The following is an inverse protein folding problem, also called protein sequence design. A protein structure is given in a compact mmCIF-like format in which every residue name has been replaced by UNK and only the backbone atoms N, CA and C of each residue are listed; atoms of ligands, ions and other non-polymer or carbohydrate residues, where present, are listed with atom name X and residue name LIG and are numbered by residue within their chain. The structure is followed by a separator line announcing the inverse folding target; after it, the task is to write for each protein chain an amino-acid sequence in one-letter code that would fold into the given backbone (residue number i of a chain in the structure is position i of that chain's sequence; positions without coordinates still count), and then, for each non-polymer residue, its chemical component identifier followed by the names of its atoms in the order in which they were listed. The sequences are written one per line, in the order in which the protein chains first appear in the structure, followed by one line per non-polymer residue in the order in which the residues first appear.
data_IF_906545350420
#
_entry.id   IF_906545350420
#
_cell.length_a   1.000
_cell.length_b   1.000
_cell.length_c   1.000
_cell.angle_alpha   90.00
_cell.angle_beta   90.00
_cell.angle_gamma   90.00
#
_symmetry.space_group_name_H-M   'P 1'
#
loop_
_entity.id
_entity.type
_entity.pdbx_description
1 polymer ?
#
# COMPACT_ATOMS: atom_id res chain seq x y z
N UNK A 1 -2.35 24.14 38.12
CA UNK A 1 -3.07 24.84 38.90
C UNK A 1 -3.02 25.90 38.35
N UNK A 2 -4.37 26.98 37.94
CA UNK A 2 -4.71 28.50 37.99
C UNK A 2 -5.04 29.49 39.26
N UNK A 3 -4.38 30.39 39.06
CA UNK A 3 -4.92 31.08 40.00
C UNK A 3 -6.28 30.96 40.89
N UNK A 4 -7.00 30.93 39.60
CA UNK A 4 -8.29 30.51 40.45
C UNK A 4 -8.60 29.59 41.03
N UNK A 5 -8.31 28.43 40.84
CA UNK A 5 -8.24 26.74 41.26
C UNK A 5 -7.31 26.99 42.62
N UNK A 6 -6.25 27.87 42.97
CA UNK A 6 -5.72 28.25 43.68
C UNK A 6 -7.12 29.16 45.30
N UNK A 7 -7.22 29.99 44.60
CA UNK A 7 -8.31 30.74 45.34
C UNK A 7 -9.71 29.78 46.07
N UNK A 8 -10.26 28.99 45.03
CA UNK A 8 -11.01 28.49 45.32
C UNK A 8 -11.07 27.20 46.44
N UNK A 9 -9.49 27.29 46.31
CA UNK A 9 -9.20 25.65 47.11
C UNK A 9 -8.94 26.02 49.13
N UNK A 10 -8.23 27.60 49.21
CA UNK A 10 -8.43 29.02 50.09
C UNK A 10 -9.43 28.49 50.51
N UNK A 11 -10.44 29.34 49.26
CA UNK A 11 -11.91 29.20 50.40
C UNK A 11 -12.80 28.14 50.89
N UNK A 12 -12.66 26.97 50.17
CA UNK A 12 -12.99 25.44 50.56
C UNK A 12 -12.61 25.29 51.89
N UNK A 13 -10.98 25.45 51.68
CA UNK A 13 -9.89 25.06 53.45
C UNK A 13 -10.80 25.82 54.60
N UNK A 14 -11.15 27.24 54.21
CA UNK A 14 -11.89 28.35 55.16
C UNK A 14 -12.95 27.75 55.57
N UNK A 15 -13.61 27.35 54.65
CA UNK A 15 -15.58 26.55 55.11
C UNK A 15 -14.98 25.56 55.36
N UNK A 16 -14.02 24.32 55.84
CA UNK A 16 -13.60 23.12 55.83
C UNK A 16 -13.39 23.77 57.47
N UNK A 17 -12.52 24.48 57.98
CA UNK A 17 -11.57 25.01 59.22
C UNK A 17 -12.92 25.43 59.89
N UNK A 18 -13.84 26.16 59.35
CA UNK A 18 -15.27 26.57 60.07
C UNK A 18 -16.44 25.10 60.74
N UNK A 19 -16.23 24.92 59.42
CA UNK A 19 -17.44 22.93 60.05
C UNK A 19 -16.86 22.76 60.60
N UNK A 20 -15.10 22.49 60.76
CA UNK A 20 -14.45 21.46 62.11
C UNK A 20 -14.62 22.26 62.86
N UNK A 21 -14.67 23.54 63.63
CA UNK A 21 -14.90 24.24 64.53
C UNK A 21 -16.43 23.93 65.13
N UNK A 22 -16.61 24.30 64.56
CA UNK A 22 -18.30 23.88 65.09
C UNK A 22 -18.48 22.64 65.53
N UNK A 23 -18.14 21.65 64.55
CA UNK A 23 -17.91 19.97 64.75
C UNK A 23 -17.60 19.95 66.43
N UNK A 24 -15.99 20.28 66.75
CA UNK A 24 -15.51 20.42 67.97
C UNK A 24 -16.05 20.78 68.74
N UNK A 25 -16.70 22.07 68.82
CA UNK A 25 -18.01 22.76 70.23
C UNK A 25 -18.68 21.92 70.40
N UNK A 26 -19.39 21.21 69.45
CA UNK A 26 -20.63 20.52 69.93
C UNK A 26 -20.36 18.71 70.43
N UNK A 27 -18.98 18.63 70.19
CA UNK A 27 -18.87 17.07 70.31
C UNK A 27 -17.58 17.33 71.97
N UNK A 28 -16.77 18.51 72.45
CA UNK A 28 -16.57 18.75 73.40
C UNK A 28 -17.60 18.57 74.25
N UNK A 29 -18.83 19.72 74.25
CA UNK A 29 -19.58 20.02 75.14
C UNK A 29 -21.04 18.77 75.16
N UNK A 30 -20.90 17.82 74.38
CA UNK A 30 -21.93 16.77 74.43
C UNK A 30 -22.70 16.90 74.25
N UNK A 31 -23.48 17.72 73.42
CA UNK A 31 -24.63 18.23 72.95
C UNK A 31 -25.20 18.28 71.48
N UNK A 32 -26.35 17.80 71.00
CA UNK A 32 -26.79 18.05 69.80
C UNK A 32 -26.77 19.71 68.81
N UNK A 33 -26.51 19.45 67.90
CA UNK A 33 -26.34 21.31 67.20
C UNK A 33 -27.62 21.88 67.46
N UNK A 34 -27.56 23.14 68.14
CA UNK A 34 -28.55 23.95 68.06
C UNK A 34 -29.10 24.28 66.79
N UNK A 35 -30.12 24.72 66.53
CA UNK A 35 -31.20 25.02 65.29
C UNK A 35 -30.57 26.01 64.57
N UNK A 36 -29.88 27.15 65.01
CA UNK A 36 -28.40 27.84 64.28
C UNK A 36 -27.30 27.46 63.85
N UNK A 37 -27.02 26.36 64.46
CA UNK A 37 -25.71 26.07 64.39
C UNK A 37 -26.06 25.06 62.83
N UNK A 38 -27.35 24.09 63.21
CA UNK A 38 -27.61 23.39 61.87
C UNK A 38 -28.16 23.96 60.93
N UNK A 39 -28.18 25.03 60.91
CA UNK A 39 -28.70 26.26 59.67
C UNK A 39 -27.27 26.47 59.30
N UNK A 40 -25.89 26.76 60.24
CA UNK A 40 -25.12 26.96 59.70
C UNK A 40 -24.19 25.93 59.11
N UNK A 41 -24.12 25.03 59.70
CA UNK A 41 -23.18 23.43 59.20
C UNK A 41 -23.88 23.47 58.11
N UNK A 42 -25.30 23.51 57.39
CA UNK A 42 -26.03 23.28 56.02
C UNK A 42 -25.47 24.34 55.40
N UNK A 43 -24.85 25.32 55.67
CA UNK A 43 -24.44 26.53 54.83
C UNK A 43 -23.04 26.57 54.04
N UNK A 44 -21.92 25.63 55.26
CA UNK A 44 -20.99 25.63 55.01
C UNK A 44 -20.54 24.34 54.30
N UNK A 45 -21.52 23.40 54.13
CA UNK A 45 -21.54 21.95 53.38
C UNK A 45 -21.87 22.39 51.83
N UNK A 46 -23.18 23.27 51.89
CA UNK A 46 -23.69 23.76 50.40
C UNK A 46 -22.23 24.53 49.69
N UNK A 47 -21.75 25.67 50.70
CA UNK A 47 -20.83 26.13 49.99
C UNK A 47 -19.55 25.47 49.52
N UNK A 48 -18.90 24.26 50.31
CA UNK A 48 -17.83 23.89 50.16
C UNK A 48 -18.03 22.48 49.12
N UNK A 49 -19.67 21.84 48.81
CA UNK A 49 -20.20 21.68 47.76
C UNK A 49 -20.10 22.10 46.54
N UNK A 50 -20.38 23.07 46.18
CA UNK A 50 -20.39 24.08 45.22
C UNK A 50 -19.17 24.85 44.76
N UNK A 51 -18.19 24.71 45.68
CA UNK A 51 -16.86 24.99 45.38
C UNK A 51 -16.24 23.87 44.77
N UNK A 52 -16.45 22.63 45.57
CA UNK A 52 -15.50 21.87 45.15
C UNK A 52 -16.30 21.71 43.86
N UNK A 53 -17.07 21.39 42.98
CA UNK A 53 -18.00 21.43 41.77
C UNK A 53 -17.41 22.62 40.78
N UNK A 54 -17.17 23.44 41.43
CA UNK A 54 -16.23 24.29 40.45
C UNK A 54 -14.95 24.32 40.46
N UNK A 55 -14.20 23.23 41.55
CA UNK A 55 -12.70 23.03 41.17
C UNK A 55 -12.42 21.83 40.47
N UNK A 56 -13.33 21.05 40.43
CA UNK A 56 -13.30 19.75 39.38
C UNK A 56 -13.81 20.17 37.78
N UNK A 57 -14.77 21.28 37.67
CA UNK A 57 -14.99 21.70 36.53
C UNK A 57 -13.76 22.42 35.96
N UNK A 58 -12.91 23.61 36.70
CA UNK A 58 -11.43 24.17 36.05
C UNK A 58 -10.78 23.22 36.08
N UNK A 59 -10.57 22.03 36.86
CA UNK A 59 -9.21 20.83 36.77
C UNK A 59 -10.12 20.14 35.12
N UNK A 60 -10.93 19.95 34.73
CA UNK A 60 -11.41 19.43 33.45
C UNK A 60 -11.39 20.17 32.38
N UNK A 61 -11.44 21.47 32.32
CA UNK A 61 -11.44 23.08 31.09
C UNK A 61 -9.54 22.64 31.69
N UNK A 62 -8.39 22.56 32.15
CA UNK A 62 -7.19 22.89 32.43
C UNK A 62 -7.00 21.27 31.32
N UNK A 63 -7.31 20.01 31.71
CA UNK A 63 -7.15 19.21 30.95
C UNK A 63 -7.47 19.30 29.19
N UNK A 64 -8.49 19.94 28.93
CA UNK A 64 -9.11 19.74 27.79
C UNK A 64 -8.06 20.68 27.13
N UNK A 65 -7.75 21.94 27.53
CA UNK A 65 -6.93 23.03 27.11
C UNK A 65 -5.27 22.27 26.51
N UNK A 66 -4.77 21.57 27.48
CA UNK A 66 -3.66 20.91 27.56
C UNK A 66 -3.68 19.91 26.86
N UNK A 67 -4.92 18.96 26.49
CA UNK A 67 -4.93 18.51 25.15
C UNK A 67 -5.14 19.16 23.95
N UNK A 68 -5.77 20.09 24.18
CA UNK A 68 -5.86 21.25 22.82
C UNK A 68 -4.65 21.46 22.54
N UNK A 69 -3.64 22.09 23.37
CA UNK A 69 -2.25 22.50 23.33
C UNK A 69 -1.10 21.32 22.23
N UNK A 70 -1.21 20.01 23.11
CA UNK A 70 -0.56 19.00 22.49
C UNK A 70 -1.46 18.58 21.30
N UNK A 71 -2.53 18.62 21.19
CA UNK A 71 -2.87 18.52 19.62
C UNK A 71 -2.25 19.67 18.83
N UNK A 72 -2.39 20.66 19.24
CA UNK A 72 -2.12 21.83 18.13
C UNK A 72 0.02 21.65 18.00
N UNK A 73 0.78 21.45 18.91
CA UNK A 73 1.76 21.51 18.76
C UNK A 73 2.36 20.17 18.10
N UNK A 74 1.62 19.01 17.79
CA UNK A 74 1.84 17.69 16.97
C UNK A 74 1.23 18.36 15.68
N UNK A 75 -0.07 19.06 15.63
CA UNK A 75 -0.36 19.60 14.11
C UNK A 75 0.72 20.41 13.47
N UNK A 76 1.01 21.40 14.32
CA UNK A 76 2.40 22.23 14.04
C UNK A 76 3.75 21.50 13.58
N UNK A 77 3.67 20.19 14.34
CA UNK A 77 5.44 19.61 13.86
C UNK A 77 4.95 18.82 12.65
N UNK A 78 3.71 18.64 12.25
CA UNK A 78 3.21 18.00 11.18
C UNK A 78 3.43 18.93 9.76
N UNK A 79 2.57 19.91 10.28
CA UNK A 79 2.72 20.96 9.25
C UNK A 79 4.20 21.63 9.01
N UNK A 80 4.84 21.53 9.89
CA UNK A 80 6.40 22.25 9.70
C UNK A 80 7.47 20.68 8.89
N UNK A 81 7.10 19.37 9.81
CA UNK A 81 7.76 18.46 8.78
C UNK A 81 7.19 18.37 7.46
N UNK A 82 6.16 18.69 7.04
CA UNK A 82 5.36 18.80 5.71
C UNK A 82 6.00 19.76 4.53
N UNK A 83 6.18 21.39 5.56
CA UNK A 83 6.87 22.37 4.92
C UNK A 83 8.70 22.33 4.61
N UNK A 84 9.11 21.50 5.62
CA UNK A 84 10.68 20.82 5.31
C UNK A 84 11.34 20.27 4.15
N UNK A 85 10.31 19.69 3.59
CA UNK A 85 10.75 18.95 2.20
C UNK A 85 10.01 18.25 1.24
N UNK A 86 9.83 19.53 0.50
CA UNK A 86 9.04 19.31 -0.56
C UNK A 86 10.05 18.87 -1.58
N UNK A 87 9.51 17.61 -1.64
CA UNK A 87 10.39 16.62 -2.63
C UNK A 87 11.23 16.97 -4.07
N UNK A 88 10.56 17.97 -4.68
CA UNK A 88 11.21 18.66 -5.70
C UNK A 88 11.89 19.42 -5.21
N UNK A 89 12.05 20.07 -3.96
CA UNK A 89 13.38 21.01 -3.35
C UNK A 89 14.68 20.45 -2.96
N UNK A 90 13.93 19.02 -2.38
CA UNK A 90 15.57 17.92 -2.31
C UNK A 90 15.78 17.39 -3.05
N UNK A 91 14.70 17.26 -4.52
CA UNK A 91 15.47 16.98 -5.58
C UNK A 91 16.39 17.95 -6.43
N UNK A 92 15.74 19.03 -6.49
CA UNK A 92 16.98 20.37 -6.92
C UNK A 92 18.21 20.41 -5.92
N UNK A 93 18.30 20.36 -5.09
CA UNK A 93 19.23 20.19 -3.71
C UNK A 93 20.08 18.89 -3.94
N UNK A 94 19.64 18.08 -4.73
CA UNK A 94 20.50 16.44 -4.72
C UNK A 94 21.08 16.85 -6.25
N UNK A 95 20.11 17.42 -7.08
CA UNK A 95 21.02 17.88 -8.38
C UNK A 95 22.12 18.96 -8.62
N UNK A 96 22.10 19.78 -7.18
CA UNK A 96 22.72 20.97 -7.20
C UNK A 96 23.95 20.78 -6.33
N UNK A 97 24.09 19.51 -5.85
CA UNK A 97 24.88 19.08 -4.83
C UNK A 97 25.30 19.72 -3.79
N UNK A 98 24.16 20.34 -3.10
CA UNK A 98 24.03 20.86 -1.76
C UNK A 98 23.56 19.36 -0.98
N UNK A 99 23.16 18.29 -1.53
CA UNK A 99 22.75 17.22 -0.90
C UNK A 99 23.23 16.24 -1.43
N UNK A 100 24.10 15.34 -0.68
CA UNK A 100 24.31 14.23 -1.29
C UNK A 100 23.76 13.03 -1.70
N UNK A 101 22.48 12.83 -1.13
CA UNK A 101 21.63 12.08 -1.13
C UNK A 101 20.32 11.94 -0.42
N UNK A 102 18.90 11.45 -1.63
CA UNK A 102 17.79 11.45 -0.50
C UNK A 102 16.84 10.24 -0.53
N UNK A 103 16.34 9.92 0.31
CA UNK A 103 15.43 8.99 0.52
C UNK A 103 13.84 9.23 0.04
N UNK A 104 13.02 8.88 -0.64
CA UNK A 104 11.84 8.64 -0.79
C UNK A 104 11.08 7.64 -0.33
N UNK A 105 10.48 7.67 0.72
CA UNK A 105 9.00 6.60 0.62
C UNK A 105 7.88 6.70 0.01
N UNK A 106 7.58 5.19 -0.88
CA UNK A 106 6.67 5.11 -1.54
C UNK A 106 5.37 4.87 -0.45
N UNK A 107 4.49 5.80 -0.89
CA UNK A 107 3.00 6.40 -0.45
C UNK A 107 2.18 5.59 -1.40
N UNK A 108 1.13 5.03 -0.83
CA UNK A 108 -0.22 4.71 -1.35
C UNK A 108 -1.05 6.08 -1.93
N UNK A 109 -1.03 6.27 -2.98
CA UNK A 109 -2.06 7.63 -3.51
C UNK A 109 -3.50 7.20 -3.23
N UNK A 110 -3.97 7.77 -2.56
CA UNK A 110 -5.64 7.45 -1.84
C UNK A 110 -6.45 7.93 -3.59
N UNK A 111 -7.16 7.07 -4.13
CA UNK A 111 -7.86 7.27 -5.05
C UNK A 111 -8.51 8.21 -5.93
N UNK A 112 -9.06 9.13 -4.55
CA UNK A 112 -9.95 10.59 -4.40
C UNK A 112 -8.67 11.44 -5.07
N UNK A 113 -7.55 11.60 -5.21
CA UNK A 113 -6.72 12.95 -5.45
C UNK A 113 -6.56 13.01 -6.60
N UNK A 114 -7.09 13.88 -7.28
CA UNK A 114 -6.83 14.16 -9.12
C UNK A 114 -5.45 15.24 -8.59
N UNK A 115 -4.68 15.12 -7.86
CA UNK A 115 -4.08 16.04 -7.54
C UNK A 115 -2.36 15.85 -8.44
N UNK A 116 -1.98 16.15 -9.36
CA UNK A 116 -0.53 16.54 -9.96
C UNK A 116 0.37 15.82 -8.56
N UNK A 117 1.34 15.17 -8.80
CA UNK A 117 2.08 14.35 -8.09
C UNK A 117 2.99 15.55 -7.67
N UNK A 118 3.36 15.61 -6.28
CA UNK A 118 3.95 16.83 -5.61
C UNK A 118 5.58 16.77 -5.03
N UNK A 119 5.27 15.03 -5.11
CA UNK A 119 7.08 14.30 -4.86
C UNK A 119 7.41 13.52 -5.88
N UNK A 120 8.47 13.32 -5.98
CA UNK A 120 9.14 12.28 -6.88
C UNK A 120 8.94 11.00 -6.85
N UNK A 121 8.43 10.37 -5.77
CA UNK A 121 8.36 9.34 -5.32
C UNK A 121 6.22 9.00 -5.35
N UNK A 122 5.65 10.26 -5.22
CA UNK A 122 4.18 9.61 -5.86
C UNK A 122 4.62 9.78 -7.19
N UNK A 123 5.45 10.40 -7.95
CA UNK A 123 5.82 10.38 -9.67
C UNK A 123 5.89 8.74 -9.99
N UNK A 124 6.90 7.69 -9.21
CA UNK A 124 7.01 7.05 -9.60
C UNK A 124 6.01 5.76 -9.51
N UNK A 125 5.26 5.91 -8.41
CA UNK A 125 4.15 4.81 -7.77
C UNK A 125 3.08 5.52 -8.71
N UNK A 126 2.76 6.27 -9.42
CA UNK A 126 1.86 6.42 -10.80
C UNK A 126 2.34 5.80 -12.31
N UNK A 127 3.35 6.28 -11.98
CA UNK A 127 3.94 5.67 -13.05
C UNK A 127 4.23 3.75 -13.34
N UNK A 128 4.54 3.41 -11.81
CA UNK A 128 4.59 1.70 -11.50
C UNK A 128 2.82 1.47 -11.91
N UNK A 129 2.23 2.34 -11.54
CA UNK A 129 0.66 2.07 -11.39
C UNK A 129 0.29 1.88 -12.92
N UNK A 130 0.59 2.72 -13.78
CA UNK A 130 0.26 2.89 -15.06
C UNK A 130 1.03 1.84 -16.46
N UNK A 131 2.53 1.46 -15.64
CA UNK A 131 3.25 0.75 -16.53
C UNK A 131 3.55 -0.71 -15.93
N UNK A 132 3.08 -0.89 -14.74
CA UNK A 132 2.94 -2.18 -14.56
C UNK A 132 1.18 -3.31 -14.40
N UNK A 133 0.28 -3.27 -15.12
CA UNK A 133 -0.90 -3.71 -14.72
C UNK A 133 -0.80 -4.88 -13.50
N UNK A 134 0.33 -5.39 -13.17
CA UNK A 134 0.14 -6.32 -11.70
C UNK A 134 0.30 -5.55 -10.31
N UNK A 135 1.25 -4.04 -10.80
CA UNK A 135 1.25 -3.50 -9.06
C UNK A 135 0.13 -3.00 -8.40
N UNK A 136 -0.86 -2.57 -9.22
CA UNK A 136 -1.56 -2.37 -8.59
C UNK A 136 -2.75 -2.97 -7.76
N UNK A 137 -3.42 -4.45 -8.31
CA UNK A 137 -3.74 -5.43 -7.56
C UNK A 137 -2.64 -6.22 -6.46
N UNK A 138 -1.34 -6.53 -7.15
CA UNK A 138 -0.84 -6.92 -6.19
C UNK A 138 -0.48 -6.77 -4.68
N UNK A 139 0.21 -7.73 -3.37
CA UNK A 139 0.00 -7.35 -2.16
C UNK A 139 1.33 -7.00 -2.28
N UNK A 140 1.51 -5.50 -1.53
CA UNK A 140 2.43 -4.80 -1.06
C UNK A 140 2.98 -4.77 0.22
N UNK A 141 4.57 -5.48 0.12
CA UNK A 141 4.98 -5.40 1.47
C UNK A 141 6.63 -3.94 1.63
N UNK A 142 6.14 -3.42 2.60
CA UNK A 142 7.06 -2.26 2.30
C UNK A 142 8.20 -2.45 3.28
N UNK A 143 9.60 -2.43 2.99
CA UNK A 143 10.60 -2.73 3.63
C UNK A 143 11.52 -1.86 4.05
N UNK A 144 12.39 -1.12 5.13
CA UNK A 144 13.14 0.12 5.19
C UNK A 144 14.27 -0.86 4.81
N UNK A 145 15.09 -1.87 5.30
CA UNK A 145 16.03 -2.45 5.06
C UNK A 145 16.14 -3.74 3.60
N UNK A 146 16.96 -4.06 3.21
CA UNK A 146 17.12 -4.54 2.11
C UNK A 146 17.55 -5.88 2.65
N UNK A 147 17.69 -6.84 3.86
CA UNK A 147 17.72 -7.78 4.40
C UNK A 147 16.40 -9.01 3.58
N UNK A 148 16.41 -10.13 3.28
CA UNK A 148 15.49 -11.05 2.57
C UNK A 148 14.29 -11.19 3.78
N UNK A 149 13.98 -11.23 3.14
CA UNK A 149 11.78 -11.93 3.87
C UNK A 149 11.97 -12.84 2.93
N UNK A 150 11.38 -13.81 4.10
CA UNK A 150 10.77 -15.40 4.23
C UNK A 150 9.86 -15.33 4.57
N UNK A 151 8.75 -15.51 3.36
CA UNK A 151 6.67 -15.54 3.72
C UNK A 151 7.06 -17.27 3.65
N UNK A 152 5.82 -17.62 4.45
CA UNK A 152 5.66 -18.76 5.03
C UNK A 152 4.61 -19.18 3.63
N UNK A 153 4.39 -20.53 3.57
CA UNK A 153 3.41 -20.52 2.49
C UNK A 153 2.53 -22.11 2.75
N UNK A 154 1.30 -22.40 2.66
CA UNK A 154 0.90 -23.32 2.89
C UNK A 154 0.69 -24.41 1.83
N UNK A 155 1.95 -25.76 1.51
CA UNK A 155 1.80 -26.23 0.34
C UNK A 155 0.54 -27.25 0.45
N UNK A 156 0.41 -28.13 1.83
CA UNK A 156 -0.83 -28.73 1.94
C UNK A 156 -1.64 -28.67 3.04
N UNK A 157 -2.40 -29.11 3.32
CA UNK A 157 -3.93 -28.96 3.96
C UNK A 157 -3.07 -30.60 5.08
N UNK A 158 -3.66 -30.62 6.28
CA UNK A 158 -3.86 -31.86 6.75
C UNK A 158 -5.03 -32.43 6.43
N UNK A 159 -5.07 -33.38 6.29
CA UNK A 159 -6.12 -33.97 6.05
C UNK A 159 -7.50 -34.32 7.36
N UNK A 160 -8.49 -34.28 6.97
CA UNK A 160 -9.50 -34.49 7.85
C UNK A 160 -10.57 -36.00 7.24
N UNK A 161 -10.44 -36.69 8.28
CA UNK A 161 -11.51 -38.37 7.91
C UNK A 161 -12.66 -37.86 8.67
N UNK A 162 -13.85 -38.61 8.57
CA UNK A 162 -15.43 -39.29 9.24
C UNK A 162 -14.41 -40.19 10.18
N UNK A 163 -14.38 -40.21 11.49
CA UNK A 163 -14.08 -41.78 12.24
C UNK A 163 -15.62 -41.98 12.89
N UNK A 164 -15.73 -42.91 12.84
CA UNK A 164 -16.78 -44.27 13.83
C UNK A 164 -16.41 -44.37 15.51
N UNK A 165 -17.23 -44.50 16.17
CA UNK A 165 -16.85 -44.55 16.97
C UNK A 165 -15.44 -45.59 17.57
N UNK A 166 -14.74 -45.20 18.33
CA UNK A 166 -13.73 -46.41 18.91
C UNK A 166 -12.85 -46.12 18.26
N UNK A 167 -12.58 -45.58 16.83
CA UNK A 167 -11.72 -46.31 15.87
C UNK A 167 -10.26 -44.94 15.99
N UNK A 168 -9.14 -45.12 15.99
CA UNK A 168 -8.39 -44.13 16.19
C UNK A 168 -8.36 -43.26 14.92
N UNK A 169 -7.60 -42.05 15.21
CA UNK A 169 -7.73 -40.75 14.67
C UNK A 169 -6.55 -40.55 13.84
N UNK A 170 -6.04 -40.31 12.73
CA UNK A 170 -5.06 -41.11 12.04
C UNK A 170 -4.03 -39.47 12.55
N UNK A 171 -3.19 -39.05 13.11
CA UNK A 171 -2.43 -37.54 12.98
C UNK A 171 -1.86 -37.30 11.71
N UNK A 172 -2.16 -36.10 10.94
CA UNK A 172 -1.70 -35.31 9.73
C UNK A 172 -1.44 -34.33 9.65
N UNK A 173 0.11 -33.75 9.57
CA UNK A 173 0.30 -31.74 9.35
C UNK A 173 0.59 -31.11 8.45
N UNK A 174 0.12 -30.30 8.64
CA UNK A 174 0.09 -29.21 7.36
C UNK A 174 1.97 -29.02 7.15
N UNK A 175 1.85 -29.33 5.76
CA UNK A 175 3.31 -28.56 5.01
C UNK A 175 3.47 -27.77 4.59
N UNK A 176 4.35 -27.42 5.40
CA UNK A 176 4.19 -25.70 5.17
C UNK A 176 6.23 -25.06 4.55
N UNK A 177 5.87 -24.69 3.36
CA UNK A 177 6.76 -24.31 2.59
C UNK A 177 6.69 -22.81 2.67
N UNK A 178 8.33 -22.19 2.36
CA UNK A 178 8.68 -20.68 2.11
C UNK A 178 9.27 -20.22 1.18
N UNK A 179 8.79 -18.92 0.84
CA UNK A 179 9.60 -18.00 -0.81
C UNK A 179 10.02 -17.58 0.20
N UNK A 180 11.17 -16.98 -0.32
CA UNK A 180 12.50 -15.93 -0.31
C UNK A 180 12.01 -14.72 -1.38
N UNK A 181 11.84 -13.40 -0.46
CA UNK A 181 11.87 -12.42 -1.04
C UNK A 181 13.06 -11.51 -1.02
N UNK A 182 13.96 -10.97 -1.88
CA UNK A 182 15.04 -10.12 -1.82
C UNK A 182 14.80 -8.62 -2.09
N UNK A 183 15.83 -8.13 -2.87
CA UNK A 183 15.62 -6.67 -3.06
C UNK A 183 16.61 -6.47 -4.28
N UNK A 184 16.10 -7.02 -5.06
CA UNK A 184 16.81 -6.59 -6.75
C UNK A 184 16.90 -5.17 -6.96
N UNK A 185 17.87 -4.75 -7.15
CA UNK A 185 17.85 -2.99 -7.46
C UNK A 185 17.88 -2.97 -8.95
N UNK A 186 16.97 -2.11 -8.87
CA UNK A 186 16.72 -1.43 -10.41
C UNK A 186 17.78 0.08 -10.32
N UNK A 187 18.68 0.67 -11.23
CA UNK A 187 19.04 1.70 -11.35
C UNK A 187 19.23 2.74 -12.73
N UNK A 188 18.97 3.59 -12.47
CA UNK A 188 19.24 4.85 -13.82
C UNK A 188 19.88 5.96 -13.21
N UNK A 189 21.03 5.85 -14.42
CA UNK A 189 22.02 6.94 -14.17
C UNK A 189 22.14 8.21 -15.17
N UNK A 190 21.86 9.23 -14.83
CA UNK A 190 21.54 10.36 -15.74
C UNK A 190 22.84 11.58 -16.08
N UNK A 191 23.48 11.77 -16.77
CA UNK A 191 24.17 13.14 -16.89
C UNK A 191 23.60 14.24 -17.17
N UNK A 192 23.86 15.37 -16.01
CA UNK A 192 23.10 16.40 -16.56
C UNK A 192 24.52 17.26 -16.96
N UNK A 193 24.36 18.43 -17.57
CA UNK A 193 25.28 19.42 -17.65
C UNK A 193 24.80 20.50 -16.63
N UNK A 194 25.96 21.04 -16.19
CA UNK A 194 26.00 22.69 -15.39
C UNK A 194 24.97 23.25 -15.90
N UNK A 195 25.65 23.77 -16.83
CA UNK A 195 25.04 24.72 -17.79
C UNK A 195 23.52 24.89 -17.98
N UNK A 196 23.22 23.57 -18.71
CA UNK A 196 21.25 23.47 -18.06
C UNK A 196 20.93 23.70 -16.47
N UNK A 197 21.52 23.43 -15.67
CA UNK A 197 21.02 23.25 -14.07
C UNK A 197 20.77 24.82 -13.93
N UNK A 198 21.89 25.88 -14.73
CA UNK A 198 22.03 26.68 -14.24
C UNK A 198 20.62 27.33 -15.47
N UNK A 199 20.58 27.42 -16.09
CA UNK A 199 19.98 28.23 -16.92
C UNK A 199 17.46 27.14 -16.89
N UNK A 200 17.16 28.15 -15.67
CA UNK A 200 16.19 27.73 -14.94
C UNK A 200 15.00 28.06 -15.72
N UNK A 201 14.99 27.89 -17.27
CA UNK A 201 13.55 28.40 -17.65
C UNK A 201 12.95 27.10 -18.45
N UNK A 202 13.24 25.90 -17.20
CA UNK A 202 12.57 24.69 -17.51
C UNK A 202 12.99 23.72 -16.21
N UNK A 203 12.08 23.30 -15.60
CA UNK A 203 12.36 22.28 -14.55
C UNK A 203 13.16 21.17 -15.04
N UNK A 204 14.32 21.12 -15.90
CA UNK A 204 15.09 19.83 -16.28
C UNK A 204 15.19 18.82 -15.04
N UNK A 205 15.02 18.91 -13.54
CA UNK A 205 15.59 17.72 -13.09
C UNK A 205 14.08 17.02 -12.38
N UNK A 206 13.22 18.08 -12.46
CA UNK A 206 12.17 17.25 -12.89
C UNK A 206 11.38 16.32 -13.52
N UNK A 207 11.61 16.89 -15.02
CA UNK A 207 11.64 16.32 -16.55
C UNK A 207 12.73 14.92 -16.45
N UNK A 208 13.58 15.05 -15.85
CA UNK A 208 15.01 13.46 -15.74
C UNK A 208 14.44 12.42 -14.91
N UNK A 209 13.52 13.25 -14.04
CA UNK A 209 13.28 12.41 -12.69
C UNK A 209 11.68 11.56 -13.16
N UNK A 210 11.28 12.62 -13.92
CA UNK A 210 9.91 11.62 -14.19
C UNK A 210 10.36 10.45 -15.65
N UNK A 211 11.04 11.14 -16.26
CA UNK A 211 12.18 9.83 -17.43
C UNK A 211 12.42 8.71 -16.69
N UNK A 212 13.57 9.08 -15.40
CA UNK A 212 13.83 7.67 -14.75
C UNK A 212 12.49 7.11 -13.93
N UNK A 213 11.91 7.72 -14.04
CA UNK A 213 10.82 6.93 -12.86
C UNK A 213 9.92 6.16 -13.53
N UNK A 214 9.46 6.85 -14.99
CA UNK A 214 8.77 5.91 -16.08
C UNK A 214 10.05 5.02 -16.25
N UNK A 215 10.91 4.62 -16.54
CA UNK A 215 11.50 3.45 -16.77
C UNK A 215 11.80 2.62 -16.13
N UNK A 216 12.20 2.92 -14.95
CA UNK A 216 12.21 1.70 -13.85
C UNK A 216 10.46 1.32 -13.57
N UNK A 217 9.57 1.94 -13.67
CA UNK A 217 8.54 0.97 -13.77
C UNK A 217 8.28 0.77 -15.07
N UNK A 218 8.45 0.82 -15.76
CA UNK A 218 8.71 0.12 -17.12
C UNK A 218 9.00 -1.67 -17.16
N UNK A 219 10.38 -1.14 -16.28
CA UNK A 219 11.42 -2.48 -15.84
C UNK A 219 11.02 -3.22 -14.78
N UNK A 220 10.22 -2.38 -13.94
CA UNK A 220 9.71 -3.48 -12.95
C UNK A 220 8.57 -4.15 -13.35
N UNK A 221 7.58 -3.70 -14.23
CA UNK A 221 6.48 -4.31 -15.13
C UNK A 221 6.96 -5.61 -15.92
N UNK A 222 7.97 -5.18 -16.37
CA UNK A 222 8.41 -6.68 -17.23
C UNK A 222 8.92 -7.62 -16.50
N UNK A 223 10.04 -7.03 -14.94
CA UNK A 223 10.02 -8.15 -14.08
C UNK A 223 9.38 -8.85 -13.89
N UNK A 224 8.03 -8.34 -12.83
CA UNK A 224 7.03 -8.57 -12.59
C UNK A 224 5.80 -9.68 -13.36
N UNK A 225 6.45 -9.58 -14.64
CA UNK A 225 5.75 -10.16 -15.74
C UNK A 225 6.06 -11.81 -16.38
N UNK A 226 7.39 -10.88 -16.58
CA UNK A 226 8.79 -12.23 -17.21
C UNK A 226 9.69 -12.23 -16.12
N UNK A 227 9.84 -12.30 -15.56
CA UNK A 227 11.30 -12.34 -14.91
C UNK A 227 11.87 -13.82 -14.26
N UNK A 228 12.97 -14.04 -14.10
CA UNK A 228 13.53 -15.06 -13.94
C UNK A 228 13.57 -15.47 -12.45
N UNK A 229 13.55 -14.33 -11.18
CA UNK A 229 13.86 -14.95 -10.28
C UNK A 229 15.26 -15.31 -9.59
N UNK A 230 16.38 -14.47 -10.40
CA UNK A 230 17.73 -14.62 -10.05
C UNK A 230 18.36 -13.51 -9.73
N UNK A 231 18.04 -12.11 -10.36
CA UNK A 231 18.41 -11.07 -9.93
C UNK A 231 17.68 -10.15 -10.30
N UNK A 232 16.31 -10.33 -10.64
CA UNK A 232 15.40 -9.94 -10.66
C UNK A 232 14.08 -10.31 -9.80
N UNK A 233 12.62 -10.26 -10.08
CA UNK A 233 11.31 -10.62 -9.40
C UNK A 233 11.26 -11.75 -10.04
N UNK A 234 10.58 -12.82 -9.50
CA UNK A 234 10.00 -13.72 -10.28
C UNK A 234 8.60 -13.54 -11.19
N UNK A 235 8.72 -13.53 -12.29
CA UNK A 235 7.48 -12.98 -12.83
C UNK A 235 6.96 -14.11 -13.14
N UNK A 236 5.26 -13.23 -12.79
CA UNK A 236 4.26 -14.48 -12.67
C UNK A 236 4.13 -15.59 -14.13
N UNK A 237 4.42 -15.23 -15.21
CA UNK A 237 4.34 -15.90 -16.12
C UNK A 237 5.23 -17.03 -16.05
N UNK A 238 6.60 -16.93 -15.26
CA UNK A 238 7.98 -17.36 -15.06
C UNK A 238 7.32 -18.78 -14.19
N UNK A 239 6.67 -18.10 -12.83
CA UNK A 239 6.47 -19.07 -11.90
C UNK A 239 5.23 -20.10 -12.39
N UNK A 240 4.67 -19.39 -13.27
CA UNK A 240 3.85 -20.48 -13.62
C UNK A 240 4.71 -22.43 -14.53
N UNK A 241 4.25 -22.84 -13.79
CA UNK A 241 4.76 -24.34 -13.54
C UNK A 241 3.91 -24.88 -14.74
N UNK A 242 4.52 -26.21 -15.46
CA UNK A 242 3.32 -27.11 -16.55
C UNK A 242 2.16 -27.32 -16.00
N UNK A 243 1.95 -27.21 -14.31
CA UNK A 243 0.56 -27.72 -14.21
C UNK A 243 -0.45 -26.29 -13.95
N UNK A 244 0.15 -25.01 -14.20
CA UNK A 244 -0.40 -23.64 -14.05
C UNK A 244 -0.62 -23.60 -15.72
N UNK A 245 0.01 -24.48 -17.14
CA UNK A 245 -0.28 -24.02 -17.83
C UNK A 245 -1.53 -25.04 -19.19
N UNK A 246 -1.89 -23.74 -19.61
CA UNK A 246 -3.52 -24.31 -20.47
C UNK A 246 -3.15 -24.25 -21.61
N UNK A 247 -2.45 -25.72 -22.21
CA UNK A 247 -2.33 -25.49 -24.07
C UNK A 247 -3.68 -25.20 -24.63
N UNK A 248 -3.35 -24.28 -25.61
CA UNK A 248 -4.56 -23.95 -26.39
C UNK A 248 -5.02 -25.28 -27.42
N UNK A 249 -5.85 -25.71 -27.37
CA UNK A 249 -5.84 -26.98 -28.40
C UNK A 249 -6.95 -26.10 -29.40
N UNK A 250 -6.11 -26.39 -30.64
CA UNK A 250 -6.63 -26.19 -32.19
C UNK A 250 -8.70 -27.27 -32.12
N UNK A 251 -9.16 -26.60 -31.55
CA UNK A 251 -10.69 -27.34 -31.57
C UNK A 251 -11.39 -26.75 -32.34
N UNK A 252 -11.59 -27.06 -33.48
CA UNK A 252 -13.00 -27.03 -34.63
C UNK A 252 -13.20 -25.71 -35.60
N UNK A 253 -14.18 -26.06 -35.91
CA UNK A 253 -14.39 -25.22 -37.23
C UNK A 253 -13.81 -23.35 -37.18
N UNK A 254 -13.82 -23.33 -36.58
CA UNK A 254 -13.66 -21.73 -36.33
C UNK A 254 -11.64 -21.37 -36.69
N UNK A 255 -11.46 -20.57 -37.92
CA UNK A 255 -10.30 -20.42 -38.36
C UNK A 255 -8.95 -19.23 -37.47
N UNK A 256 -9.05 -19.92 -35.87
CA UNK A 256 -8.14 -19.21 -35.22
C UNK A 256 -7.41 -19.86 -35.32
N UNK A 257 -6.03 -18.99 -35.31
CA UNK A 257 -4.44 -19.65 -35.41
C UNK A 257 -4.04 -20.02 -34.43
N UNK A 258 -3.95 -19.48 -33.39
CA UNK A 258 -3.45 -20.08 -32.10
C UNK A 258 -4.42 -19.96 -30.61
N UNK A 259 -5.34 -19.79 -30.37
CA UNK A 259 -6.28 -20.24 -29.38
C UNK A 259 -7.98 -19.50 -30.08
N UNK A 260 -8.60 -20.10 -29.62
CA UNK A 260 -10.52 -20.28 -29.53
C UNK A 260 -10.83 -19.36 -28.62
N UNK A 261 -12.44 -19.46 -28.45
CA UNK A 261 -12.80 -18.77 -27.08
C UNK A 261 -12.88 -19.99 -26.06
N UNK A 262 -13.21 -21.46 -26.44
CA UNK A 262 -12.84 -22.04 -25.67
C UNK A 262 -12.09 -22.56 -25.17
N UNK A 263 -11.09 -22.17 -25.63
CA UNK A 263 -9.61 -22.29 -24.46
C UNK A 263 -9.54 -20.71 -23.53
N UNK A 264 -10.31 -19.80 -23.72
CA UNK A 264 -10.36 -18.69 -23.10
C UNK A 264 -10.99 -19.48 -21.86
N UNK A 265 -12.23 -19.70 -22.52
CA UNK A 265 -13.55 -20.53 -21.08
C UNK A 265 -12.63 -21.09 -20.38
N UNK A 266 -12.09 -22.13 -20.68
CA UNK A 266 -11.29 -23.60 -20.05
C UNK A 266 -10.51 -22.99 -19.23
N UNK A 267 -9.91 -21.86 -19.45
CA UNK A 267 -8.37 -21.43 -19.01
C UNK A 267 -9.23 -20.66 -17.27
N UNK A 268 -10.08 -19.75 -17.66
CA UNK A 268 -10.91 -19.47 -16.34
C UNK A 268 -11.52 -20.44 -15.70
N UNK A 269 -12.52 -21.24 -15.89
CA UNK A 269 -12.31 -22.49 -15.29
C UNK A 269 -11.29 -23.13 -14.85
N UNK A 270 -10.43 -23.51 -15.17
CA UNK A 270 -9.07 -23.97 -14.86
C UNK A 270 -8.31 -23.43 -12.99
N UNK A 271 -8.83 -22.05 -13.12
CA UNK A 271 -8.27 -21.59 -12.13
C UNK A 271 -8.84 -22.47 -10.99
N UNK A 272 -8.05 -22.39 -9.58
CA UNK A 272 -8.99 -22.86 -8.64
C UNK A 272 -10.25 -22.14 -8.26
N UNK A 273 -11.23 -22.92 -7.73
CA UNK A 273 -12.45 -21.91 -7.22
C UNK A 273 -12.59 -21.29 -6.13
N UNK A 274 -11.71 -21.13 -5.17
CA UNK A 274 -11.29 -20.57 -4.25
C UNK A 274 -10.16 -19.35 -4.46
N UNK A 275 -10.13 -19.27 -5.88
CA UNK A 275 -9.33 -17.73 -6.14
C UNK A 275 -10.31 -17.07 -7.23
N UNK A 276 -11.64 -17.55 -7.58
CA UNK A 276 -12.46 -17.18 -8.45
C UNK A 276 -13.08 -15.91 -7.77
N UNK A 277 -12.41 -14.51 -7.45
CA UNK A 277 -12.85 -14.12 -6.58
C UNK A 277 -13.33 -12.62 -7.69
N UNK A 278 -13.33 -11.44 -7.31
CA UNK A 278 -14.18 -10.37 -7.35
C UNK A 278 -12.53 -9.44 -7.68
N UNK A 279 -11.33 -9.96 -7.05
CA UNK A 279 -9.79 -9.20 -7.59
C UNK A 279 -9.20 -10.40 -8.12
N UNK A 280 -9.88 -11.26 -8.81
CA UNK A 280 -9.27 -11.86 -9.68
C UNK A 280 -9.18 -11.38 -10.79
N UNK A 281 -8.36 -11.11 -11.90
CA UNK A 281 -8.00 -10.39 -12.94
C UNK A 281 -7.42 -11.35 -14.28
N UNK A 282 -7.39 -11.13 -15.49
CA UNK A 282 -6.89 -11.03 -16.51
C UNK A 282 -6.10 -10.27 -16.51
N UNK A 283 -5.01 -10.66 -17.37
CA UNK A 283 -3.85 -10.05 -17.74
C UNK A 283 -3.11 -10.51 -19.04
N UNK A 284 -3.46 -9.63 -20.12
CA UNK A 284 -4.19 -10.46 -21.69
C UNK A 284 -2.69 -9.24 -22.34
N UNK A 285 -2.33 -9.78 -23.16
CA UNK A 285 -0.97 -8.59 -23.94
C UNK A 285 -2.21 -7.92 -25.26
N UNK A 286 -1.66 -6.69 -25.39
CA UNK A 286 -2.50 -6.06 -26.74
C UNK A 286 -2.66 -6.74 -27.88
N UNK A 287 -1.85 -7.59 -28.16
CA UNK A 287 -2.42 -8.54 -29.79
C UNK A 287 -3.46 -9.65 -29.51
N UNK A 288 -3.18 -10.06 -28.47
CA UNK A 288 -4.43 -11.31 -27.21
C UNK A 288 -5.53 -10.66 -27.26
N UNK A 289 -5.77 -9.39 -27.02
CA UNK A 289 -7.12 -8.24 -26.48
C UNK A 289 -7.91 -8.15 -27.80
N UNK A 290 -7.10 -7.57 -28.99
CA UNK A 290 -7.67 -7.40 -30.33
C UNK A 290 -7.80 -8.88 -30.79
N UNK A 291 -7.47 -10.39 -30.74
CA UNK A 291 -7.93 -11.21 -31.32
C UNK A 291 -9.31 -11.82 -30.12
N UNK A 292 -8.99 -11.85 -29.12
CA UNK A 292 -10.17 -12.13 -28.38
C UNK A 292 -11.49 -11.15 -28.88
N UNK A 293 -11.69 -9.99 -29.10
CA UNK A 293 -12.18 -8.84 -29.94
C UNK A 293 -13.18 -9.46 -30.71
N UNK A 294 -12.35 -9.95 -31.67
CA UNK A 294 -12.22 -10.11 -32.96
C UNK A 294 -13.06 -12.08 -33.25
N UNK A 295 -13.03 -12.17 -32.15
CA UNK A 295 -13.70 -13.68 -31.88
C UNK A 295 -15.28 -13.79 -32.13
N UNK A 296 -15.62 -14.50 -32.67
CA UNK A 296 -17.04 -14.48 -33.27
C UNK A 296 -18.02 -15.95 -33.16
N UNK A 297 -19.00 -16.30 -32.96
CA UNK A 297 -19.90 -17.24 -33.11
C UNK A 297 -19.99 -17.47 -34.44
N UNK A 298 -20.69 -19.18 -34.46
CA UNK A 298 -20.70 -19.33 -35.95
C UNK A 298 -22.26 -19.17 -36.32
N UNK A 299 -22.67 -17.52 -35.42
CA UNK A 299 -23.56 -16.57 -36.26
C UNK A 299 -23.46 -15.85 -36.30
N UNK A 300 -21.60 -15.03 -36.47
CA UNK A 300 -20.98 -13.85 -36.62
C UNK A 300 -21.31 -12.95 -35.70
N UNK A 301 -21.62 -13.09 -34.53
CA UNK A 301 -21.94 -12.59 -33.16
C UNK A 301 -20.44 -12.46 -32.36
N UNK A 302 -19.86 -11.06 -32.66
CA UNK A 302 -18.87 -11.21 -31.34
C UNK A 302 -19.09 -11.68 -29.78
N UNK A 303 -18.13 -13.00 -29.65
CA UNK A 303 -18.32 -13.23 -28.23
C UNK A 303 -18.60 -12.31 -26.94
N UNK A 304 -17.57 -11.85 -27.23
CA UNK A 304 -17.60 -10.60 -26.26
C UNK A 304 -17.44 -8.88 -26.60
N UNK A 305 -18.89 -8.78 -25.92
CA UNK A 305 -18.24 -7.22 -26.50
C UNK A 305 -18.33 -6.07 -25.32
N UNK A 306 -17.33 -5.55 -25.00
CA UNK A 306 -16.79 -4.28 -24.22
C UNK A 306 -17.82 -3.71 -23.43
N UNK A 307 -18.01 -3.37 -22.30
CA UNK A 307 -18.50 -2.35 -21.72
C UNK A 307 -19.20 -1.35 -22.27
N UNK A 308 -20.05 -1.43 -23.09
CA UNK A 308 -20.67 0.56 -23.07
C UNK A 308 -20.49 1.65 -22.59
N UNK A 309 -20.27 1.42 -21.33
CA UNK A 309 -20.67 2.20 -20.28
C UNK A 309 -18.87 2.93 -20.03
N UNK A 310 -18.92 4.59 -20.02
CA UNK A 310 -17.80 5.13 -20.17
C UNK A 310 -17.39 4.85 -18.58
N UNK A 311 -16.00 4.79 -17.97
CA UNK A 311 -15.82 4.60 -16.44
C UNK A 311 -15.83 3.34 -16.04
N UNK A 312 -16.96 2.08 -16.62
CA UNK A 312 -16.44 0.86 -16.17
C UNK A 312 -15.01 0.02 -16.48
N UNK A 313 -14.21 -0.76 -15.77
CA UNK A 313 -13.42 -1.51 -16.22
C UNK A 313 -14.20 -2.54 -17.39
N UNK A 314 -13.11 -2.98 -18.29
CA UNK A 314 -14.17 -4.32 -18.99
C UNK A 314 -13.44 -5.53 -18.02
N UNK A 315 -14.46 -6.41 -18.50
CA UNK A 315 -14.69 -7.25 -17.87
C UNK A 315 -14.87 -8.81 -19.26
N UNK A 316 -14.37 -9.60 -18.81
CA UNK A 316 -14.38 -11.12 -19.98
C UNK A 316 -14.90 -12.61 -18.47
N UNK A 317 -15.75 -12.90 -18.80
CA UNK A 317 -16.31 -13.61 -18.20
C UNK A 317 -16.66 -13.80 -16.42
N UNK A 318 -17.11 -12.69 -16.46
CA UNK A 318 -16.91 -11.30 -14.91
C UNK A 318 -15.88 -11.26 -14.20
N UNK A 319 -14.93 -11.55 -14.65
CA UNK A 319 -13.43 -10.66 -14.35
C UNK A 319 -12.94 -9.54 -14.76
N UNK A 320 -12.47 -8.71 -14.02
CA UNK A 320 -11.53 -7.34 -14.51
C UNK A 320 -10.31 -7.89 -15.80
N UNK A 321 -10.60 -7.04 -16.87
CA UNK A 321 -9.52 -7.32 -17.84
C UNK A 321 -8.58 -6.45 -17.67
N UNK A 322 -7.27 -6.65 -17.67
CA UNK A 322 -5.90 -5.67 -17.61
C UNK A 322 -5.03 -5.76 -19.03
N UNK A 323 -4.81 -4.47 -19.75
CA UNK A 323 -3.93 -5.06 -20.47
C UNK A 323 -2.71 -4.86 -20.25
N UNK A 324 -1.89 -5.88 -20.58
CA UNK A 324 -0.30 -5.86 -19.85
C UNK A 324 0.76 -6.24 -21.38
N UNK A 325 1.60 -4.37 -21.24
CA UNK A 325 2.31 -4.63 -22.60
C UNK A 325 3.56 -5.45 -22.57
N UNK A 326 3.85 -6.15 -21.19
CA UNK A 326 5.18 -6.78 -21.08
C UNK A 326 5.13 -8.32 -21.28
N UNK A 327 3.65 -8.73 -21.71
CA UNK A 327 3.19 -10.10 -21.91
C UNK A 327 3.41 -10.15 -23.12
N UNK A 328 4.07 -11.58 -23.55
CA UNK A 328 4.50 -11.76 -25.43
C UNK A 328 3.06 -11.82 -26.01
N UNK A 329 3.28 -11.31 -27.52
CA UNK A 329 2.30 -11.32 -28.51
C UNK A 329 2.00 -12.14 -28.85
N UNK A 330 0.91 -12.49 -29.49
CA UNK A 330 0.28 -13.65 -30.36
C UNK A 330 1.27 -14.86 -30.98
N UNK A 331 1.55 -15.19 -30.80
CA UNK A 331 2.38 -16.32 -31.67
C UNK A 331 2.27 -17.74 -31.57
N UNK A 332 3.21 -18.79 -32.19
CA UNK A 332 3.34 -19.96 -31.46
C UNK A 332 3.67 -20.25 -30.07
N UNK A 333 3.55 -21.45 -29.72
CA UNK A 333 3.35 -21.37 -28.24
C UNK A 333 3.83 -20.37 -27.25
N UNK A 334 3.76 -19.20 -27.58
CA UNK A 334 3.25 -17.80 -26.80
C UNK A 334 2.79 -18.20 -25.73
N UNK A 335 2.88 -17.05 -24.32
CA UNK A 335 1.96 -17.02 -23.43
C UNK A 335 1.55 -15.66 -23.44
N UNK A 336 0.48 -15.48 -23.85
CA UNK A 336 -0.11 -14.46 -24.32
C UNK A 336 -1.30 -13.99 -23.43
N UNK A 337 -2.06 -14.67 -22.75
CA UNK A 337 -2.80 -14.81 -22.05
C UNK A 337 -2.98 -15.95 -20.68
N UNK A 338 -2.98 -14.62 -19.80
CA UNK A 338 -3.32 -15.13 -18.07
C UNK A 338 -4.18 -14.95 -17.38
N UNK A 339 -4.50 -15.82 -16.33
CA UNK A 339 -5.57 -15.35 -15.60
C UNK A 339 -4.82 -15.39 -13.77
N UNK A 340 -5.14 -14.38 -13.16
CA UNK A 340 -4.64 -15.03 -11.54
C UNK A 340 -5.46 -13.77 -10.80
N UNK A 341 -5.51 -14.00 -9.42
CA UNK A 341 -5.70 -13.88 -8.06
C UNK A 341 -4.71 -12.30 -8.04
N UNK A 342 -4.91 -11.35 -8.23
CA UNK A 342 -4.07 -10.36 -8.15
C UNK A 342 -3.50 -10.48 -6.73
N UNK A 343 -4.05 -10.25 -5.65
CA UNK A 343 -3.52 -10.06 -4.23
C UNK A 343 -2.35 -11.69 -4.09
N UNK A 344 -2.33 -12.44 -4.61
CA UNK A 344 -1.89 -13.64 -4.04
C UNK A 344 -0.23 -13.37 -4.84
N UNK A 345 0.00 -12.16 -5.43
CA UNK A 345 1.03 -11.93 -6.35
C UNK A 345 2.10 -11.07 -5.01
N UNK A 346 2.75 -11.20 -4.43
CA UNK A 346 3.57 -10.37 -3.58
C UNK A 346 4.96 -9.75 -4.42
N UNK A 347 4.77 -8.46 -3.92
CA UNK A 347 5.78 -7.11 -4.47
C UNK A 347 6.08 -6.87 -3.15
N UNK A 348 7.82 -7.20 -3.07
CA UNK A 348 8.46 -6.48 -1.62
C UNK A 348 9.39 -5.13 -2.18
N UNK A 349 9.17 -4.17 -1.67
CA UNK A 349 9.45 -2.86 -2.49
C UNK A 349 10.22 -1.95 -1.35
N UNK A 350 11.42 -0.94 -1.32
CA UNK A 350 11.95 -0.46 -0.64
C UNK A 350 11.62 1.03 -1.10
N UNK A 351 12.62 1.97 0.00
CA UNK A 351 12.33 3.59 -0.38
C UNK A 351 13.28 3.99 -1.77
N UNK A 352 12.83 4.49 -2.52
CA UNK A 352 13.50 5.17 -3.81
C UNK A 352 14.56 6.09 -3.26
N UNK A 353 15.95 5.62 -3.79
CA UNK A 353 16.49 6.14 -3.28
C UNK A 353 17.51 7.76 -4.76
N UNK A 354 17.77 8.52 -4.35
CA UNK A 354 18.29 9.44 -5.04
C UNK A 354 19.49 10.03 -4.93
N UNK A 355 20.35 9.98 -5.46
CA UNK A 355 21.65 10.40 -5.36
C UNK A 355 22.58 11.38 -6.45
N UNK A 356 22.99 12.67 -6.53
CA UNK A 356 23.99 12.95 -7.04
C UNK A 356 25.15 13.57 -6.71
N UNK A 357 26.40 13.21 -7.83
CA UNK A 357 27.70 13.31 -7.65
C UNK A 357 28.45 14.54 -8.81
N UNK A 358 29.17 15.53 -8.47
CA UNK A 358 29.64 16.39 -9.34
C UNK A 358 30.82 15.85 -9.71
N UNK A 359 31.55 14.99 -8.87
CA UNK A 359 32.64 14.71 -9.19
C UNK A 359 32.93 13.46 -10.18
N UNK A 360 31.90 13.16 -10.83
CA UNK A 360 31.83 11.49 -11.62
C UNK A 360 31.96 12.45 -13.10
N UNK A 361 31.92 13.15 -13.55
CA UNK A 361 32.48 13.65 -14.94
C UNK A 361 32.82 15.38 -14.74
N UNK A 362 33.76 15.46 -13.53
CA UNK A 362 34.01 16.84 -13.38
C UNK A 362 34.62 17.50 -14.53
N UNK A 363 35.50 16.57 -15.22
CA UNK A 363 36.35 17.06 -17.00
C UNK A 363 34.64 17.52 -18.16
N UNK A 364 34.15 17.40 -18.09
CA UNK A 364 33.13 17.50 -18.72
C UNK A 364 31.79 18.01 -18.14
N UNK A 365 32.15 19.00 -16.84
CA UNK A 365 31.05 19.83 -16.08
C UNK A 365 29.75 19.44 -16.09
N UNK A 366 29.67 18.28 -15.93
CA UNK A 366 28.28 17.16 -15.90
C UNK A 366 28.18 16.56 -14.41
N UNK A 367 27.20 16.86 -13.72
CA UNK A 367 26.49 16.64 -12.63
C UNK A 367 25.38 15.19 -12.78
N UNK A 368 26.45 13.64 -12.06
CA UNK A 368 25.59 12.93 -12.79
C UNK A 368 24.53 12.61 -11.35
N UNK A 369 23.05 12.08 -11.76
CA UNK A 369 22.27 11.82 -11.01
C UNK A 369 21.79 10.56 -11.11
N UNK A 370 21.99 9.43 -9.83
CA UNK A 370 21.55 8.17 -9.77
C UNK A 370 20.42 8.27 -8.87
N UNK A 371 19.49 7.16 -9.72
CA UNK A 371 17.69 6.82 -9.31
C UNK A 371 18.14 5.37 -8.85
N UNK A 372 18.29 4.96 -7.66
CA UNK A 372 17.43 3.45 -6.97
C UNK A 372 16.63 3.13 -6.76
N UNK A 373 15.96 2.23 -6.95
CA UNK A 373 14.60 1.38 -6.82
C UNK A 373 14.80 -0.06 -6.34
N UNK A 374 14.64 -0.64 -5.39
CA UNK A 374 14.90 -2.08 -5.08
C UNK A 374 13.27 -2.70 -4.58
N UNK A 375 13.19 -3.53 -5.53
CA UNK A 375 11.86 -4.49 -5.89
C UNK A 375 12.28 -5.64 -6.02
N UNK A 376 11.51 -6.96 -5.59
CA UNK A 376 11.49 -8.62 -5.51
C UNK A 376 10.19 -8.35 -5.61
N UNK A 377 9.83 -9.54 -6.60
CA UNK A 377 8.05 -9.89 -6.23
C UNK A 377 8.05 -11.69 -6.95
N UNK A 378 7.30 -12.45 -5.75
CA UNK A 378 6.80 -13.84 -6.36
C UNK A 378 5.56 -14.21 -5.60
N UNK A 379 5.06 -15.26 -6.27
CA UNK A 379 3.64 -15.91 -5.95
C UNK A 379 3.74 -16.68 -5.08
N UNK A 380 3.61 -16.94 -4.00
CA UNK A 380 3.58 -17.79 -2.84
C UNK A 380 2.39 -19.18 -3.30
N UNK A 381 1.24 -19.16 -4.10
CA UNK A 381 0.88 -20.27 -4.60
C UNK A 381 0.02 -20.10 -5.35
N UNK A 382 0.93 -20.79 -6.15
CA UNK A 382 0.88 -20.66 -7.88
C UNK A 382 -0.25 -21.47 -8.24
N UNK A 383 -1.15 -21.98 -7.53
CA UNK A 383 -2.62 -22.45 -8.02
C UNK A 383 -3.45 -21.27 -8.00
N UNK A 384 -3.40 -20.01 -7.99
CA UNK A 384 -3.87 -18.56 -7.68
C UNK A 384 -3.84 -18.22 -9.28
N UNK A 385 -2.73 -19.04 -10.37
CA UNK A 385 -2.52 -18.00 -11.70
C UNK A 385 -2.84 -19.39 -12.74
N UNK A 386 -3.14 -19.04 -13.64
CA UNK A 386 -3.30 -19.97 -15.28
C UNK A 386 -2.83 -19.31 -16.08
N UNK A 387 -2.08 -19.74 -16.84
CA UNK A 387 -1.42 -18.98 -18.02
C UNK A 387 -1.73 -19.92 -19.52
N UNK A 388 -1.82 -19.41 -20.42
CA UNK A 388 -2.72 -19.80 -21.64
C UNK A 388 -1.04 -19.94 -22.94
N UNK A 389 -0.85 -20.74 -22.99
CA UNK A 389 0.04 -21.56 -24.10
C UNK A 389 -0.31 -21.40 -25.43
N UNK A 390 -0.58 -20.90 -26.52
CA UNK A 390 -0.95 -20.86 -27.79
C UNK A 390 -0.46 -22.07 -28.57
N UNK A 391 -1.70 -22.99 -29.17
CA UNK A 391 -1.01 -23.96 -29.82
C UNK A 391 -0.12 -23.75 -31.22
N UNK A 392 0.19 -24.66 -30.91
CA UNK A 392 1.61 -24.43 -32.15
C UNK A 392 1.20 -24.86 -33.16
N UNK A 393 1.30 -23.52 -34.45
CA UNK A 393 1.21 -23.30 -35.94
C UNK A 393 1.58 -25.03 -36.95
#
# INVERSE_FOLDING_TARGET
MSEISKKLFAGYRNDWEEAKALLATATDEKREFTPEEEARWTKLNDAMSDKKSKMDAVEQAEERAAKIDALAERALKVENAVKADNDADVLRAVAAGEKRSAKFDIRALSSSSSTVPVSFADFVVVALTAGNSVYEGATKLRTATGEQITVPRLTANQSAAFVGEGSQISPTDPTISSITLYANKIAALTLLSNELLRDNAVNITQLVGESAGNQIAFLAGSACTLGTGTTQPTGFVTAAGNAQLSTATKSGTVTSTFFDALDVITLAYSLAPQYRLATTEWQIASTAMAKIRKLQDTTGQPIWTPGLVVGQPDTLLGFRVKENVHMAAVASASKSVAIMHAPSYYIRELPIEVASSTDFRFDYAQTAVRTLYSVDGNIPDVTALRVLVSANT
#
